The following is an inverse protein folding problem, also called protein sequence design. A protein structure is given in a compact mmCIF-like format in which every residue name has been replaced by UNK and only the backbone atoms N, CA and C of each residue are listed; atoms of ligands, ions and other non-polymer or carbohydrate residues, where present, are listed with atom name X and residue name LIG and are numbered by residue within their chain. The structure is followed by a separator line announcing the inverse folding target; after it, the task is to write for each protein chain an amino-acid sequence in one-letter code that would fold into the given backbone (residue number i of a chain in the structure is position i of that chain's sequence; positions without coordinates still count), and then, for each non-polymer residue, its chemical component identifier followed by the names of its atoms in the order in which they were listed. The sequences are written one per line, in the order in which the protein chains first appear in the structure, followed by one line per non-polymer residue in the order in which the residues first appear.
data_IF_403843550692
#
_entry.id   IF_403843550692
#
_cell.length_a   1.000
_cell.length_b   1.000
_cell.length_c   1.000
_cell.angle_alpha   90.00
_cell.angle_beta   90.00
_cell.angle_gamma   90.00
#
_symmetry.space_group_name_H-M   'P 1'
#
loop_
_entity.id
_entity.type
_entity.pdbx_description
1 polymer ?
#
# COMPACT_ATOMS: atom_id res chain seq x y z
N UNK A 1 24.08 -13.70 -21.97
CA UNK A 1 22.79 -12.70 -21.58
C UNK A 1 22.88 -11.38 -21.43
N UNK A 2 22.24 -10.90 -22.37
CA UNK A 2 22.06 -9.19 -21.82
C UNK A 2 21.57 -8.86 -20.22
N UNK A 3 22.14 -8.24 -19.67
CA UNK A 3 21.83 -8.02 -18.73
C UNK A 3 20.99 -6.82 -18.60
N UNK A 4 19.58 -6.74 -17.91
CA UNK A 4 18.29 -5.89 -18.47
C UNK A 4 18.70 -4.65 -17.36
N UNK A 5 19.56 -3.92 -17.35
CA UNK A 5 19.36 -2.11 -16.77
C UNK A 5 18.27 -2.13 -16.07
N UNK A 6 18.31 -2.20 -14.86
CA UNK A 6 17.26 -1.86 -13.77
C UNK A 6 17.02 -0.09 -13.96
N UNK A 7 15.31 0.09 -14.02
CA UNK A 7 15.20 1.16 -14.71
C UNK A 7 14.25 1.35 -13.35
N UNK A 8 14.25 2.86 -13.02
CA UNK A 8 14.30 3.67 -11.85
C UNK A 8 13.19 4.86 -12.30
N UNK A 9 11.82 5.41 -12.04
CA UNK A 9 11.23 6.06 -11.91
C UNK A 9 10.80 6.88 -10.91
N UNK A 10 11.42 8.12 -11.35
CA UNK A 10 11.84 8.98 -9.97
C UNK A 10 11.30 10.31 -10.12
N UNK A 11 10.42 10.35 -9.09
CA UNK A 11 9.71 11.50 -8.85
C UNK A 11 10.32 12.45 -7.90
N UNK A 12 10.04 13.98 -8.17
CA UNK A 12 10.83 14.85 -7.91
C UNK A 12 11.00 15.31 -6.30
N UNK A 13 9.23 16.20 -6.21
CA UNK A 13 8.62 16.60 -4.92
C UNK A 13 8.49 15.79 -4.27
N UNK A 14 9.05 15.83 -3.05
CA UNK A 14 8.97 15.41 -2.15
C UNK A 14 9.94 13.73 -1.66
N UNK A 15 10.62 13.76 -3.04
CA UNK A 15 11.35 12.86 -3.44
C UNK A 15 12.67 12.89 -3.35
N UNK A 16 13.25 13.70 -4.33
CA UNK A 16 14.51 14.50 -4.59
C UNK A 16 14.50 15.45 -3.60
N UNK A 17 13.88 16.38 -3.52
CA UNK A 17 13.83 17.52 -2.76
C UNK A 17 12.13 17.63 -1.76
N UNK A 18 12.51 18.16 -0.86
CA UNK A 18 11.57 18.99 -0.02
C UNK A 18 10.31 19.44 -1.13
N UNK A 19 8.85 19.30 -0.54
CA UNK A 19 7.83 19.07 -1.74
C UNK A 19 7.44 21.10 -1.02
N UNK A 20 7.53 21.67 -2.19
CA UNK A 20 7.95 23.14 -1.77
C UNK A 20 7.38 24.06 -3.48
N UNK A 21 6.29 22.65 -4.14
CA UNK A 21 6.18 23.72 -5.39
C UNK A 21 5.45 24.55 -5.15
N UNK A 22 5.34 25.54 -6.23
CA UNK A 22 6.34 25.60 -7.62
C UNK A 22 7.82 25.64 -7.50
N UNK A 23 7.97 26.22 -6.39
CA UNK A 23 9.08 26.73 -5.96
C UNK A 23 10.61 25.14 -6.29
N UNK A 24 12.00 24.90 -6.26
CA UNK A 24 12.17 24.12 -5.98
C UNK A 24 12.79 23.67 -3.96
N UNK A 25 12.46 22.81 -3.79
CA UNK A 25 12.29 22.71 -2.66
C UNK A 25 13.75 22.29 -2.33
N UNK A 26 14.53 22.06 -0.79
CA UNK A 26 15.83 21.86 -0.27
C UNK A 26 16.08 20.11 -0.81
N UNK A 27 17.39 19.83 -0.86
CA UNK A 27 17.82 18.68 -1.39
C UNK A 27 17.89 17.46 -0.11
N UNK A 28 16.88 16.28 -0.63
CA UNK A 28 16.68 15.15 0.35
C UNK A 28 18.44 14.12 -0.28
N UNK A 29 19.37 15.06 0.59
CA UNK A 29 20.42 14.02 0.52
C UNK A 29 20.78 12.89 0.40
N UNK A 30 19.70 12.07 1.66
CA UNK A 30 19.56 10.92 1.64
C UNK A 30 19.18 9.62 0.34
N UNK A 31 18.20 10.27 -0.59
CA UNK A 31 17.58 9.84 -1.86
C UNK A 31 18.63 10.02 -2.86
N UNK A 32 19.32 11.22 -2.61
CA UNK A 32 20.01 11.51 -3.57
C UNK A 32 21.60 10.64 -3.74
N UNK A 33 21.86 10.61 -2.39
CA UNK A 33 22.94 9.48 -2.70
C UNK A 33 22.45 8.14 -2.83
N UNK A 34 21.31 7.23 -2.25
CA UNK A 34 20.73 6.52 -2.61
C UNK A 34 20.68 6.12 -4.34
N UNK A 35 20.33 7.45 -4.99
CA UNK A 35 20.12 7.15 -6.30
C UNK A 35 21.43 6.95 -7.24
N UNK A 36 22.36 7.42 -6.76
CA UNK A 36 23.91 7.90 -7.32
C UNK A 36 24.48 6.63 -6.97
N UNK A 37 24.22 5.79 -6.13
CA UNK A 37 24.18 4.50 -5.74
C UNK A 37 23.99 3.70 -7.22
N UNK A 38 22.79 3.64 -7.40
CA UNK A 38 22.38 2.73 -8.17
C UNK A 38 22.24 3.25 -9.57
N UNK A 39 22.77 4.56 -9.62
CA UNK A 39 23.37 4.92 -11.44
C UNK A 39 25.08 4.28 -11.36
N UNK A 40 25.74 3.83 -10.04
CA UNK A 40 26.67 3.45 -10.56
C UNK A 40 26.45 2.13 -10.28
N UNK A 41 26.15 1.31 -9.95
CA UNK A 41 25.65 0.26 -10.45
C UNK A 41 24.76 -0.51 -11.46
N UNK A 42 25.00 0.68 -12.30
CA UNK A 42 24.30 0.63 -13.94
C UNK A 42 22.83 0.85 -14.19
N UNK A 43 22.12 1.61 -13.21
CA UNK A 43 20.73 1.76 -13.12
C UNK A 43 20.54 2.80 -13.98
N UNK A 44 19.19 2.73 -15.10
CA UNK A 44 19.07 3.78 -15.82
C UNK A 44 17.82 4.62 -14.80
N UNK A 45 17.82 6.03 -15.20
CA UNK A 45 16.97 7.12 -14.33
C UNK A 45 16.09 8.03 -15.33
N UNK A 46 14.55 7.51 -15.36
CA UNK A 46 13.34 8.16 -15.95
C UNK A 46 12.96 8.89 -15.12
N UNK A 47 13.11 10.55 -14.70
CA UNK A 47 12.51 11.52 -14.06
C UNK A 47 10.99 11.63 -14.35
N UNK A 48 10.26 11.14 -13.43
CA UNK A 48 8.68 10.90 -13.50
C UNK A 48 8.03 11.53 -12.84
N UNK A 49 7.66 13.51 -13.11
CA UNK A 49 6.82 13.96 -12.13
C UNK A 49 6.30 14.92 -13.41
N UNK A 50 5.12 15.76 -12.16
CA UNK A 50 4.47 15.92 -12.47
C UNK A 50 4.38 17.89 -12.93
N UNK A 51 5.57 18.10 -12.73
CA UNK A 51 6.19 19.49 -13.34
C UNK A 51 5.90 19.53 -14.84
N UNK A 52 5.57 20.51 -15.08
CA UNK A 52 5.81 20.68 -17.09
C UNK A 52 6.44 22.70 -17.14
N UNK A 53 6.20 22.77 -18.69
CA UNK A 53 7.31 23.55 -18.86
C UNK A 53 8.42 24.70 -17.96
N UNK A 54 8.58 25.73 -17.48
CA UNK A 54 9.57 26.22 -16.82
C UNK A 54 10.23 25.42 -15.41
N UNK A 55 9.22 25.03 -14.92
CA UNK A 55 9.14 24.22 -13.54
C UNK A 55 9.76 22.36 -13.90
N UNK A 56 9.38 22.21 -14.85
CA UNK A 56 9.83 20.94 -15.52
C UNK A 56 11.70 21.31 -15.99
N UNK A 57 12.00 22.23 -16.42
CA UNK A 57 13.68 22.69 -16.57
C UNK A 57 14.47 22.88 -15.35
N UNK A 58 13.41 23.25 -14.51
CA UNK A 58 14.20 23.66 -13.30
C UNK A 58 14.37 22.17 -12.41
N UNK A 59 13.67 21.17 -12.74
CA UNK A 59 13.88 20.07 -11.84
C UNK A 59 15.02 19.05 -12.71
N UNK A 60 15.13 19.01 -13.89
CA UNK A 60 15.75 18.36 -14.81
C UNK A 60 17.60 19.83 -15.05
N UNK A 61 17.34 21.08 -14.60
CA UNK A 61 18.61 21.43 -14.07
C UNK A 61 19.65 21.36 -12.62
N UNK A 62 18.12 20.77 -12.19
CA UNK A 62 18.91 20.37 -10.58
C UNK A 62 19.22 18.83 -10.61
N UNK A 63 18.44 18.10 -10.76
CA UNK A 63 19.38 17.33 -11.60
C UNK A 63 20.91 17.29 -12.02
N UNK A 64 21.01 17.86 -13.03
CA UNK A 64 21.99 17.97 -13.60
C UNK A 64 23.15 18.46 -12.50
N UNK A 65 22.86 20.11 -11.82
CA UNK A 65 23.86 20.91 -10.67
C UNK A 65 24.04 19.31 -9.56
N UNK A 66 23.17 18.26 -9.48
CA UNK A 66 23.60 17.71 -8.30
C UNK A 66 24.20 16.32 -9.08
N UNK A 67 24.68 16.31 -10.66
CA UNK A 67 25.11 15.14 -10.88
C UNK A 67 24.40 13.75 -11.40
N UNK A 68 22.97 14.30 -10.80
CA UNK A 68 21.92 12.99 -11.65
C UNK A 68 21.71 12.72 -12.86
N UNK A 69 22.36 11.84 -13.77
CA UNK A 69 22.62 11.41 -14.98
C UNK A 69 20.84 11.04 -15.37
N UNK A 70 19.88 11.59 -15.86
CA UNK A 70 18.65 11.04 -16.97
C UNK A 70 18.70 10.61 -18.00
N UNK A 71 17.96 9.76 -18.20
CA UNK A 71 18.06 8.95 -19.25
C UNK A 71 17.21 9.05 -19.85
N UNK A 72 15.96 9.66 -19.29
CA UNK A 72 14.49 10.19 -19.99
C UNK A 72 14.47 11.03 -18.90
N UNK A 73 13.01 11.73 -19.53
CA UNK A 73 11.93 12.44 -18.61
C UNK A 73 10.67 12.82 -19.33
N UNK A 74 9.56 12.06 -18.46
CA UNK A 74 8.09 12.00 -18.31
C UNK A 74 8.13 10.93 -19.74
N UNK A 75 9.24 10.31 -20.00
CA UNK A 75 8.81 9.69 -21.18
C UNK A 75 9.73 7.96 -21.09
N UNK A 76 8.63 7.07 -22.16
CA UNK A 76 9.93 5.70 -21.52
C UNK A 76 11.15 5.45 -22.56
N UNK A 77 11.83 4.89 -22.09
CA UNK A 77 13.13 4.81 -22.46
C UNK A 77 12.98 4.40 -24.19
N UNK A 78 13.61 4.75 -25.09
CA UNK A 78 13.35 3.95 -26.23
C UNK A 78 13.69 2.22 -26.20
N UNK A 79 14.69 1.83 -25.73
CA UNK A 79 14.56 0.12 -26.14
C UNK A 79 13.20 -0.47 -25.29
N UNK A 80 12.98 0.24 -24.50
CA UNK A 80 11.05 -0.23 -23.94
C UNK A 80 10.34 0.25 -24.97
N UNK A 81 9.92 1.06 -25.40
CA UNK A 81 9.22 1.43 -26.79
C UNK A 81 9.32 0.06 -27.75
N UNK A 82 10.93 0.19 -27.89
CA UNK A 82 11.33 -0.74 -29.15
C UNK A 82 10.29 -2.00 -28.76
N UNK A 83 10.78 -2.75 -27.52
CA UNK A 83 10.31 -3.50 -26.91
C UNK A 83 8.87 -4.25 -26.47
N UNK A 84 8.22 -3.41 -26.18
CA UNK A 84 6.39 -3.13 -26.30
C UNK A 84 5.48 -2.50 -27.14
N UNK A 85 6.47 -2.29 -28.23
CA UNK A 85 5.70 -2.05 -29.23
C UNK A 85 5.01 -0.34 -29.02
N UNK A 86 5.06 0.28 -28.23
CA UNK A 86 4.32 1.01 -28.03
C UNK A 86 4.62 1.95 -26.86
N UNK A 87 4.18 3.81 -26.85
CA UNK A 87 4.85 4.24 -25.53
C UNK A 87 3.47 4.43 -24.94
N UNK A 88 3.54 3.87 -23.95
CA UNK A 88 2.63 4.10 -22.51
C UNK A 88 2.27 5.61 -21.34
N UNK A 89 1.97 5.86 -21.18
CA UNK A 89 1.24 7.02 -20.51
C UNK A 89 2.22 6.40 -18.66
N UNK A 90 1.52 5.28 -18.60
CA UNK A 90 2.39 4.57 -17.28
C UNK A 90 3.55 4.01 -18.05
N UNK A 91 5.07 4.71 -18.06
CA UNK A 91 6.20 4.08 -17.84
C UNK A 91 6.77 3.23 -17.27
N UNK A 92 7.53 2.31 -18.43
CA UNK A 92 8.30 1.08 -17.66
C UNK A 92 9.07 1.19 -16.84
N UNK A 93 9.29 0.86 -15.63
CA UNK A 93 10.86 0.66 -14.60
C UNK A 93 10.25 -0.54 -13.81
N UNK A 94 11.35 -0.73 -13.24
CA UNK A 94 11.82 -1.67 -12.04
C UNK A 94 11.14 -0.91 -10.87
N UNK A 95 11.53 0.02 -10.21
CA UNK A 95 10.72 0.80 -8.98
C UNK A 95 10.50 2.24 -9.32
N UNK A 96 9.25 2.19 -8.61
CA UNK A 96 8.83 3.86 -8.71
C UNK A 96 9.81 4.18 -7.48
N UNK A 97 10.23 5.29 -7.89
CA UNK A 97 10.37 6.01 -6.59
C UNK A 97 9.56 7.34 -6.31
N UNK A 98 8.80 7.60 -4.81
CA UNK A 98 7.53 8.22 -5.26
C UNK A 98 7.39 8.26 -3.87
N UNK A 99 7.14 10.08 -3.37
CA UNK A 99 6.80 10.10 -1.81
C UNK A 99 4.98 9.89 -1.38
N UNK A 100 4.47 9.50 -2.82
CA UNK A 100 3.21 9.38 -2.40
C UNK A 100 2.51 7.99 -3.12
N UNK A 101 3.83 7.23 -3.76
CA UNK A 101 4.05 5.71 -3.78
C UNK A 101 3.59 4.70 -2.59
N UNK A 102 2.23 4.09 -2.79
CA UNK A 102 2.13 2.85 -1.65
C UNK A 102 2.44 1.98 -2.18
N UNK A 103 3.47 0.97 -1.79
CA UNK A 103 4.17 0.30 -1.96
C UNK A 103 2.93 -1.07 -1.85
N UNK A 104 2.35 -2.45 -2.86
CA UNK A 104 1.59 -3.33 -3.22
C UNK A 104 2.13 -4.78 -3.29
N UNK A 105 2.83 -4.90 -1.86
CA UNK A 105 3.12 -6.41 -2.44
C UNK A 105 2.15 -7.50 -2.77
N UNK A 106 2.55 -8.50 -2.83
CA UNK A 106 1.65 -9.64 -2.75
C UNK A 106 1.56 -9.82 -1.29
N UNK A 107 2.52 -9.79 -0.15
CA UNK A 107 2.33 -9.66 1.08
C UNK A 107 1.74 -8.61 1.94
N UNK A 108 1.75 -7.24 1.11
CA UNK A 108 0.56 -6.24 1.34
C UNK A 108 -0.39 -6.51 0.93
N UNK A 109 -1.00 -7.12 -0.10
CA UNK A 109 -1.93 -7.63 -0.22
C UNK A 109 -2.71 -8.63 0.17
N UNK A 110 -1.61 -9.51 1.11
CA UNK A 110 -2.04 -10.45 2.37
C UNK A 110 -2.18 -9.78 3.33
N UNK A 111 -1.46 -8.63 3.64
CA UNK A 111 -1.40 -7.32 4.85
C UNK A 111 -2.80 -6.51 4.95
N UNK A 112 -3.49 -6.78 4.17
CA UNK A 112 -4.91 -6.63 4.74
C UNK A 112 -4.61 -7.29 6.28
N UNK A 113 -4.18 -6.95 6.98
CA UNK A 113 -4.09 -7.76 8.22
C UNK A 113 -5.69 -7.80 8.63
N UNK A 114 -5.78 -9.28 8.91
CA UNK A 114 -6.91 -9.49 9.43
C UNK A 114 -6.93 -8.90 10.29
N UNK A 115 -6.36 -8.09 10.77
CA UNK A 115 -6.66 -6.90 11.67
C UNK A 115 -7.24 -5.74 12.03
N UNK A 116 -6.67 -5.24 10.28
CA UNK A 116 -7.29 -3.83 10.19
C UNK A 116 -9.06 -3.68 10.29
N UNK A 117 -9.59 -4.68 9.85
CA UNK A 117 -10.82 -4.87 9.66
C UNK A 117 -11.55 -5.72 11.08
N UNK A 118 -10.95 -6.03 11.82
CA UNK A 118 -11.57 -6.55 12.88
C UNK A 118 -11.07 -5.78 14.13
N UNK A 119 -12.15 -5.49 15.39
CA UNK A 119 -12.41 -4.66 16.18
C UNK A 119 -12.03 -5.51 17.43
N UNK A 120 -11.09 -5.68 17.99
CA UNK A 120 -11.04 -6.74 19.80
C UNK A 120 -12.45 -6.64 19.73
N UNK A 121 -12.20 -7.44 20.81
CA UNK A 121 -13.84 -6.90 21.70
C UNK A 121 -13.46 -6.58 23.22
N UNK A 122 -12.15 -6.29 23.17
CA UNK A 122 -11.52 -5.91 24.46
C UNK A 122 -11.52 -4.21 24.11
N UNK A 123 -11.51 -3.71 22.94
CA UNK A 123 -11.57 -2.42 22.49
C UNK A 123 -12.90 -2.12 22.66
N UNK A 124 -13.72 -2.72 22.01
CA UNK A 124 -15.52 -2.23 21.83
C UNK A 124 -16.43 -3.47 21.20
N UNK A 125 -17.54 -3.40 21.85
CA UNK A 125 -18.26 -4.03 21.40
C UNK A 125 -19.19 -3.39 20.74
N UNK A 126 -20.12 -4.37 19.68
CA UNK A 126 -20.96 -3.85 18.54
C UNK A 126 -22.02 -2.58 19.75
N UNK A 127 -22.55 -1.64 18.90
CA UNK A 127 -23.35 -0.47 20.03
C UNK A 127 -24.91 -0.99 19.43
N UNK A 128 -24.61 -1.48 18.53
CA UNK A 128 -26.32 -1.76 18.09
C UNK A 128 -26.97 -2.78 18.16
N UNK A 129 -27.93 -3.10 19.25
CA UNK A 129 -29.02 -3.47 19.46
C UNK A 129 -29.68 -4.59 18.65
N UNK A 130 -30.56 -5.57 18.91
CA UNK A 130 -29.62 -7.01 18.92
C UNK A 130 -30.13 -7.73 17.61
N UNK A 131 -29.60 -7.55 16.40
CA UNK A 131 -30.39 -8.36 15.34
C UNK A 131 -29.18 -8.11 14.32
N UNK A 132 -28.19 -7.15 14.21
CA UNK A 132 -27.06 -7.07 13.10
C UNK A 132 -26.40 -7.75 13.31
N UNK A 133 -26.06 -8.94 12.28
CA UNK A 133 -25.25 -10.15 12.00
C UNK A 133 -23.68 -9.43 11.82
N UNK A 134 -22.83 -10.04 12.15
CA UNK A 134 -21.31 -9.79 12.28
C UNK A 134 -20.65 -10.67 12.09
N UNK A 135 -19.45 -11.02 10.98
CA UNK A 135 -18.63 -12.37 11.45
C UNK A 135 -17.72 -11.84 13.14
N UNK A 136 -17.44 -13.30 13.31
CA UNK A 136 -16.57 -12.97 14.75
C UNK A 136 -15.49 -13.82 14.23
N UNK A 137 -14.15 -13.30 14.82
CA UNK A 137 -13.09 -14.29 15.25
C UNK A 137 -13.15 -14.92 16.20
N UNK A 138 -12.50 -16.46 16.73
CA UNK A 138 -12.86 -17.16 17.70
C UNK A 138 -11.20 -17.17 18.16
N UNK A 139 -10.86 -17.03 19.07
CA UNK A 139 -9.54 -17.83 20.31
C UNK A 139 -9.98 -19.61 19.99
N UNK A 140 -9.26 -20.42 19.20
CA UNK A 140 -9.62 -21.95 19.22
C UNK A 140 -8.36 -22.52 19.80
N UNK A 141 -8.55 -23.64 20.63
CA UNK A 141 -7.96 -24.31 21.17
C UNK A 141 -7.85 -26.01 20.73
N UNK A 142 -6.35 -26.16 20.34
CA UNK A 142 -5.81 -26.70 18.85
C UNK A 142 -6.07 -28.22 18.81
N UNK A 143 -7.59 -28.89 19.36
CA UNK A 143 -8.22 -30.30 19.31
C UNK A 143 -8.82 -30.28 17.77
N UNK A 144 -9.93 -29.28 17.29
CA UNK A 144 -10.63 -29.55 16.26
C UNK A 144 -10.73 -28.56 15.15
N UNK A 145 -9.17 -27.97 15.23
CA UNK A 145 -8.44 -27.32 13.50
C UNK A 145 -9.92 -26.88 12.69
N UNK A 146 -9.88 -25.04 13.06
CA UNK A 146 -9.60 -24.20 12.19
C UNK A 146 -10.88 -23.09 12.39
N UNK A 147 -9.85 -21.89 12.38
CA UNK A 147 -10.57 -20.57 12.61
C UNK A 147 -10.93 -19.74 11.66
N UNK A 148 -12.80 -20.71 11.09
CA UNK A 148 -12.92 -20.32 10.47
C UNK A 148 -13.64 -18.75 10.69
N UNK A 149 -13.81 -17.40 10.23
CA UNK A 149 -15.04 -16.90 10.73
C UNK A 149 -15.92 -17.30 10.65
N UNK A 150 -17.13 -16.97 12.10
CA UNK A 150 -18.33 -17.42 12.33
C UNK A 150 -19.07 -16.39 11.82
N UNK A 151 -20.71 -15.96 11.70
CA UNK A 151 -21.44 -14.75 11.36
C UNK A 151 -22.16 -15.17 12.82
N UNK A 152 -22.09 -14.64 13.75
CA UNK A 152 -22.68 -14.51 14.76
C UNK A 152 -23.36 -12.59 15.51
N UNK A 153 -24.05 -13.00 16.43
CA UNK A 153 -24.86 -11.50 17.30
C UNK A 153 -25.05 -11.57 18.56
N UNK A 154 -24.36 -10.16 19.21
CA UNK A 154 -24.47 -9.78 20.48
C UNK A 154 -26.05 -10.08 21.06
N UNK A 155 -25.93 -10.38 21.85
CA UNK A 155 -26.97 -10.23 23.05
C UNK A 155 -26.83 -9.85 24.47
N UNK A 156 -26.90 -9.08 24.86
CA UNK A 156 -27.04 -8.68 26.12
C UNK A 156 -25.58 -9.10 26.61
N UNK A 157 -24.67 -8.98 25.34
CA UNK A 157 -23.09 -9.24 26.08
C UNK A 157 -22.73 -10.43 26.11
N UNK A 158 -23.46 -11.66 25.39
CA UNK A 158 -23.18 -12.99 25.05
C UNK A 158 -23.40 -13.31 23.41
N UNK A 159 -22.22 -13.77 23.25
CA UNK A 159 -22.42 -14.36 21.66
C UNK A 159 -23.26 -15.52 21.33
N UNK A 160 -23.67 -14.92 20.18
CA UNK A 160 -25.17 -16.30 19.12
C UNK A 160 -24.44 -16.66 18.01
N UNK A 161 -24.39 -17.49 17.57
CA UNK A 161 -23.95 -18.06 15.92
C UNK A 161 -25.35 -18.75 15.58
N UNK A 162 -25.63 -18.75 14.28
CA UNK A 162 -26.45 -19.56 13.63
C UNK A 162 -26.15 -21.39 14.00
N UNK A 163 -24.83 -21.50 13.95
CA UNK A 163 -24.50 -22.48 13.93
C UNK A 163 -24.48 -23.90 15.27
N UNK A 164 -25.09 -22.90 16.51
CA UNK A 164 -24.57 -23.16 18.14
C UNK A 164 -26.17 -22.92 18.43
N UNK A 165 -26.31 -24.26 18.92
CA UNK A 165 -27.87 -24.31 20.36
C UNK A 165 -27.77 -23.29 21.32
N UNK A 166 -26.82 -22.74 21.39
CA UNK A 166 -26.69 -21.98 22.39
C UNK A 166 -25.64 -20.69 22.86
N UNK A 167 -24.92 -20.21 23.61
CA UNK A 167 -24.10 -18.81 23.91
C UNK A 167 -22.82 -19.82 22.96
N UNK A 168 -21.85 -19.00 22.36
CA UNK A 168 -20.41 -19.46 21.41
C UNK A 168 -19.92 -19.35 22.97
N UNK A 169 -19.57 -19.01 23.98
CA UNK A 169 -18.79 -19.27 25.05
C UNK A 169 -19.16 -20.67 25.75
N UNK A 170 -20.46 -21.07 25.79
CA UNK A 170 -20.62 -22.11 26.17
C UNK A 170 -20.51 -23.44 25.44
N UNK A 171 -19.75 -23.08 24.70
CA UNK A 171 -19.00 -24.72 23.19
C UNK A 171 -17.89 -24.27 23.81
N UNK A 172 -17.35 -25.59 24.71
CA UNK A 172 -15.78 -26.09 25.25
C UNK A 172 -15.05 -25.26 24.17
N UNK A 173 -13.86 -24.14 24.28
CA UNK A 173 -12.96 -23.93 23.47
C UNK A 173 -12.98 -22.69 22.69
N UNK A 174 -14.66 -22.59 22.91
CA UNK A 174 -14.55 -21.06 21.68
C UNK A 174 -14.94 -20.18 22.78
N UNK A 175 -14.00 -19.34 22.47
CA UNK A 175 -13.94 -17.38 22.70
C UNK A 175 -14.07 -16.38 21.92
N UNK A 176 -14.79 -15.80 21.71
CA UNK A 176 -14.92 -14.75 20.75
C UNK A 176 -13.76 -13.92 20.74
N UNK A 177 -12.92 -13.32 20.02
CA UNK A 177 -11.89 -12.32 20.51
C UNK A 177 -11.98 -10.95 19.50
N UNK A 178 -12.73 -11.01 18.19
CA UNK A 178 -12.71 -9.88 17.53
C UNK A 178 -14.06 -10.06 16.57
N UNK A 179 -14.76 -8.81 16.09
CA UNK A 179 -15.75 -8.88 15.45
C UNK A 179 -15.47 -8.46 14.29
N UNK A 180 -16.67 -8.04 13.12
CA UNK A 180 -16.18 -6.94 11.89
C UNK A 180 -17.58 -6.54 11.54
N UNK A 181 -17.35 -5.29 11.58
CA UNK A 181 -18.69 -4.56 11.36
C UNK A 181 -18.72 -4.25 9.52
N UNK A 182 -19.76 -5.00 9.04
CA UNK A 182 -19.60 -4.75 7.18
C UNK A 182 -20.31 -3.30 7.12
N UNK A 183 -20.45 -2.60 8.09
CA UNK A 183 -21.04 -1.56 7.78
C UNK A 183 -20.27 -0.27 7.46
N UNK A 184 -19.04 -0.71 7.78
CA UNK A 184 -17.97 0.09 7.89
C UNK A 184 -17.16 0.43 6.69
N UNK A 185 -17.23 -0.80 5.47
CA UNK A 185 -16.74 -1.24 4.01
C UNK A 185 -17.58 0.31 3.11
N UNK A 186 -19.27 -0.41 3.98
CA UNK A 186 -20.07 1.14 3.23
C UNK A 186 -19.23 2.33 3.20
N UNK A 187 -19.01 3.03 4.36
CA UNK A 187 -18.62 4.12 4.62
C UNK A 187 -17.48 4.59 3.77
N UNK A 188 -16.17 3.51 3.63
CA UNK A 188 -14.86 3.68 3.17
C UNK A 188 -15.04 3.14 1.74
N UNK A 189 -15.93 3.16 1.06
CA UNK A 189 -15.84 3.07 -0.72
C UNK A 189 -16.60 3.88 -0.99
N UNK A 190 -17.19 5.29 -0.25
CA UNK A 190 -18.10 6.18 -1.08
C UNK A 190 -16.62 7.89 -0.60
N UNK A 191 -15.74 7.83 -0.39
CA UNK A 191 -14.75 8.87 -0.47
C UNK A 191 -13.68 8.76 -2.03
#
# INVERSE_FOLDING_TARGET
METYSKIIALDFDGTLVTNKYPEVGEPIEKNILKLKKEQTDGAKVILWTSRGGNYLKEAVDFCKEHDIHLDAVNENLPESIKSFGSDTRKIFANEYWDDRAVPMSEQDVGDFSEDYFWISVDERLPEKPPYDWVLVKTEFIPESGSGVPHVAYLRNGVWYCDCCTGPMEETPGVKVIAWFDMQTIKERGTK
#
